data_IF_935007966474
#
_entry.id   IF_935007966474
#
_cell.length_a   1.000
_cell.length_b   1.000
_cell.length_c   1.000
_cell.angle_alpha   90.00
_cell.angle_beta   90.00
_cell.angle_gamma   90.00
#
_symmetry.space_group_name_H-M   'P 1'
#
loop_
_entity.id
_entity.type
_entity.pdbx_description
1 polymer ?
#
# COMPACT_ATOMS: atom_id res chain seq x y z
N UNK A 1 10.38 21.30 50.42
CA UNK A 1 10.50 20.16 50.00
C UNK A 1 9.07 19.44 49.24
N UNK A 2 8.08 19.21 50.04
CA UNK A 2 6.87 18.82 50.01
C UNK A 2 5.72 19.28 48.83
N UNK A 3 6.07 20.49 48.80
CA UNK A 3 4.95 21.04 47.96
C UNK A 3 5.05 21.33 46.83
N UNK A 4 6.80 21.16 46.45
CA UNK A 4 7.54 21.10 45.33
C UNK A 4 7.19 19.97 44.52
N UNK A 5 6.90 18.62 45.28
CA UNK A 5 6.93 16.89 44.74
C UNK A 5 5.43 17.21 44.35
N UNK A 6 4.26 17.94 45.14
CA UNK A 6 2.85 17.94 44.75
C UNK A 6 2.99 18.97 43.65
N UNK A 7 3.41 19.81 43.25
CA UNK A 7 3.46 20.24 41.90
C UNK A 7 3.59 19.83 40.88
N UNK A 8 5.30 19.30 41.29
CA UNK A 8 5.12 17.94 39.92
C UNK A 8 4.32 17.29 39.60
N UNK A 9 3.79 16.65 40.54
CA UNK A 9 2.96 15.63 40.67
C UNK A 9 1.89 15.92 39.77
N UNK A 10 1.50 17.40 39.81
CA UNK A 10 0.26 18.11 39.41
C UNK A 10 0.53 17.96 37.76
N UNK A 11 1.71 18.90 37.31
CA UNK A 11 2.21 19.27 36.17
C UNK A 11 2.44 18.20 35.56
N UNK A 12 2.69 16.87 35.87
CA UNK A 12 3.14 16.13 35.12
C UNK A 12 1.58 14.64 34.95
N UNK A 13 0.94 14.82 35.60
CA UNK A 13 -0.85 14.65 35.66
C UNK A 13 -1.36 15.03 34.57
N UNK A 14 -0.94 16.39 34.60
CA UNK A 14 -2.00 17.38 33.48
C UNK A 14 -0.83 17.47 31.97
N UNK A 15 -0.32 17.03 32.19
CA UNK A 15 0.43 17.03 30.78
C UNK A 15 0.55 15.18 29.97
N UNK A 16 0.01 14.21 30.79
CA UNK A 16 -0.42 13.57 30.52
C UNK A 16 -1.76 12.90 29.89
N UNK A 17 -2.55 13.65 30.39
CA UNK A 17 -3.90 13.93 30.40
C UNK A 17 -4.00 14.55 29.24
N UNK A 18 -3.41 15.83 28.63
CA UNK A 18 -2.93 16.32 27.79
C UNK A 18 -2.79 15.70 26.27
N UNK A 19 -1.51 14.74 26.44
CA UNK A 19 -1.18 14.08 25.44
C UNK A 19 -1.82 12.67 25.06
N UNK A 20 -2.93 12.34 25.94
CA UNK A 20 -3.90 11.45 25.55
C UNK A 20 -5.08 12.03 24.98
N UNK A 21 -5.55 12.96 25.71
CA UNK A 21 -6.54 13.78 24.60
C UNK A 21 -6.06 13.92 23.29
N UNK A 22 -5.06 14.63 23.01
CA UNK A 22 -4.75 14.95 22.01
C UNK A 22 -4.78 13.20 20.79
N UNK A 23 -4.36 12.25 21.67
CA UNK A 23 -4.18 11.17 21.00
C UNK A 23 -5.35 10.74 20.25
N UNK A 24 -6.62 10.97 21.07
CA UNK A 24 -7.75 10.35 20.86
C UNK A 24 -8.75 11.42 19.88
N UNK A 25 -8.42 12.26 19.40
CA UNK A 25 -9.00 13.29 18.42
C UNK A 25 -8.03 13.28 17.27
N UNK A 26 -6.85 12.78 17.30
CA UNK A 26 -5.91 12.65 15.82
C UNK A 26 -6.53 10.81 15.47
N UNK A 27 -6.74 9.86 16.10
CA UNK A 27 -7.51 9.02 15.85
C UNK A 27 -8.87 8.80 15.54
N UNK A 28 -9.57 9.53 16.09
CA UNK A 28 -10.74 10.11 15.66
C UNK A 28 -11.07 11.18 13.73
N UNK A 29 -9.80 11.78 13.70
CA UNK A 29 -9.62 12.45 12.60
C UNK A 29 -9.32 11.53 11.19
N UNK A 30 -8.46 10.51 11.98
CA UNK A 30 -7.90 9.37 11.02
C UNK A 30 -9.04 8.48 10.71
N UNK A 31 -9.88 7.96 11.42
CA UNK A 31 -10.89 7.23 11.30
C UNK A 31 -12.08 7.95 10.44
N UNK A 32 -12.04 9.25 10.42
CA UNK A 32 -12.97 9.89 9.62
C UNK A 32 -12.80 10.53 8.26
N UNK A 33 -11.20 10.50 8.04
CA UNK A 33 -10.98 10.73 6.52
C UNK A 33 -10.78 9.29 5.84
N UNK A 34 -10.87 8.00 6.87
CA UNK A 34 -10.69 6.95 6.44
C UNK A 34 -11.92 6.30 5.69
N UNK A 35 -13.06 6.65 6.01
CA UNK A 35 -14.47 6.49 6.37
C UNK A 35 -14.99 7.48 5.13
N UNK A 36 -15.20 8.79 4.80
CA UNK A 36 -14.97 8.99 3.47
C UNK A 36 -14.44 9.17 2.46
N UNK A 37 -12.98 8.81 2.30
CA UNK A 37 -12.56 8.27 1.49
C UNK A 37 -12.84 6.44 1.19
N UNK A 38 -13.51 5.33 1.95
CA UNK A 38 -13.86 4.52 1.76
C UNK A 38 -15.43 5.11 0.93
N UNK A 39 -16.57 5.49 1.05
CA UNK A 39 -17.71 6.20 0.66
C UNK A 39 -17.26 6.59 -0.59
N UNK A 40 -15.96 7.21 -0.53
CA UNK A 40 -15.71 8.23 -1.95
C UNK A 40 -15.37 6.76 -3.08
N UNK A 41 -14.27 6.27 -2.94
CA UNK A 41 -14.36 5.20 -3.51
C UNK A 41 -15.27 4.04 -3.55
N UNK A 42 -16.07 3.62 -2.71
CA UNK A 42 -16.87 2.73 -3.69
C UNK A 42 -17.97 3.25 -4.31
N UNK A 43 -18.31 4.64 -4.65
CA UNK A 43 -18.83 5.23 -5.69
C UNK A 43 -17.97 5.33 -6.88
N UNK A 44 -17.02 5.57 -6.88
CA UNK A 44 -16.21 5.30 -8.18
C UNK A 44 -15.82 3.66 -8.11
N UNK A 45 -16.38 2.68 -7.91
CA UNK A 45 -15.64 1.39 -7.82
C UNK A 45 -15.33 1.07 -9.19
N UNK A 46 -16.67 1.12 -10.17
CA UNK A 46 -16.25 0.54 -11.50
C UNK A 46 -15.42 0.64 -12.36
N UNK A 47 -14.95 2.40 -11.89
CA UNK A 47 -13.87 3.29 -12.63
C UNK A 47 -12.46 2.87 -11.99
N UNK A 48 -12.74 2.38 -10.74
CA UNK A 48 -11.20 1.73 -10.22
C UNK A 48 -10.78 0.67 -10.98
N UNK A 49 -11.91 -0.18 -10.93
CA UNK A 49 -11.70 -1.40 -11.46
C UNK A 49 -11.58 -1.56 -12.82
N UNK A 50 -12.00 -0.66 -13.94
CA UNK A 50 -11.83 -0.13 -15.25
C UNK A 50 -9.96 0.26 -15.54
N UNK A 51 -9.48 0.94 -14.05
CA UNK A 51 -7.99 1.49 -14.22
C UNK A 51 -7.18 0.53 -14.39
N UNK A 52 -7.58 -0.62 -13.29
CA UNK A 52 -6.39 -1.47 -13.07
C UNK A 52 -6.83 -2.80 -14.24
N UNK A 53 -7.88 -2.79 -15.04
CA UNK A 53 -7.82 -3.84 -16.00
C UNK A 53 -7.26 -3.61 -17.19
N UNK A 54 -7.34 -2.11 -17.32
CA UNK A 54 -6.80 -1.15 -18.35
C UNK A 54 -5.64 -2.16 -19.36
N UNK A 55 -4.46 -2.66 -18.41
CA UNK A 55 -3.13 -2.86 -19.08
C UNK A 55 -3.81 -4.15 -19.77
N UNK A 56 -4.10 -4.88 -18.86
CA UNK A 56 -4.81 -6.60 -19.63
C UNK A 56 -5.69 -6.28 -20.62
N UNK A 57 -6.22 -5.20 -20.55
CA UNK A 57 -7.47 -5.04 -21.63
C UNK A 57 -6.25 -4.84 -23.26
N UNK A 58 -4.89 -3.75 -22.83
CA UNK A 58 -4.26 -3.75 -23.92
C UNK A 58 -3.14 -5.21 -24.12
N UNK A 59 -2.97 -6.17 -23.42
CA UNK A 59 -2.52 -7.32 -23.59
C UNK A 59 -3.75 -8.39 -24.12
N UNK A 60 -5.12 -8.25 -24.71
CA UNK A 60 -5.90 -8.56 -25.58
C UNK A 60 -6.59 -10.04 -24.02
N UNK A 61 -6.33 -9.59 -22.97
CA UNK A 61 -6.58 -11.07 -21.67
C UNK A 61 -7.83 -10.45 -21.55
N UNK A 62 -8.72 -11.39 -21.16
CA UNK A 62 -10.21 -10.65 -20.34
C UNK A 62 -9.78 -11.60 -19.32
N UNK A 63 -9.99 -10.64 -18.32
CA UNK A 63 -9.81 -11.08 -16.94
C UNK A 63 -11.45 -11.96 -16.62
N UNK A 64 -11.49 -12.93 -15.93
CA UNK A 64 -12.86 -14.00 -16.10
C UNK A 64 -12.67 -14.03 -14.17
N UNK A 65 -14.50 -13.38 -14.21
CA UNK A 65 -14.70 -14.29 -12.32
C UNK A 65 -15.45 -15.45 -12.58
N UNK A 66 -14.88 -16.25 -12.25
CA UNK A 66 -15.59 -17.54 -11.52
C UNK A 66 -16.85 -17.82 -11.17
N UNK A 67 -16.82 -16.57 -9.93
CA UNK A 67 -18.01 -16.47 -9.20
C UNK A 67 -18.42 -15.22 -8.81
N UNK A 68 -20.35 -14.63 -8.67
CA UNK A 68 -20.29 -13.31 -8.40
C UNK A 68 -20.01 -12.47 -7.08
N UNK A 69 -19.74 -13.80 -5.99
CA UNK A 69 -19.24 -13.52 -4.39
C UNK A 69 -18.27 -13.50 -4.81
N UNK A 70 -17.11 -13.80 -5.39
CA UNK A 70 -15.90 -13.20 -5.87
C UNK A 70 -15.94 -11.51 -6.40
N UNK A 71 -16.38 -11.79 -7.39
CA UNK A 71 -16.42 -10.13 -8.02
C UNK A 71 -16.33 -9.17 -6.69
N UNK A 72 -17.61 -9.50 -5.83
CA UNK A 72 -17.97 -8.46 -5.09
C UNK A 72 -17.09 -8.05 -3.70
N UNK A 73 -16.74 -9.65 -3.66
CA UNK A 73 -15.30 -9.37 -2.48
C UNK A 73 -14.21 -8.89 -2.66
N UNK A 74 -13.95 -8.94 -4.31
CA UNK A 74 -12.59 -8.22 -4.58
C UNK A 74 -12.79 -7.06 -4.99
N UNK A 75 -13.88 -6.24 -5.46
CA UNK A 75 -14.47 -4.93 -5.74
C UNK A 75 -14.19 -4.14 -3.70
N UNK A 76 -14.72 -4.81 -3.11
CA UNK A 76 -14.70 -4.08 -1.73
C UNK A 76 -13.92 -4.15 -1.30
N UNK A 77 -12.75 -5.27 -1.46
CA UNK A 77 -11.23 -5.36 -0.96
C UNK A 77 -10.37 -4.23 -1.74
N UNK A 78 -10.36 -3.83 -2.92
CA UNK A 78 -10.34 -2.58 -3.86
C UNK A 78 -10.36 -1.47 -3.18
N UNK A 79 -11.50 -1.20 -2.91
CA UNK A 79 -12.20 0.04 -2.33
C UNK A 79 -11.54 0.01 -0.92
N UNK A 80 -10.93 -1.03 -0.54
CA UNK A 80 -10.59 -0.54 1.15
C UNK A 80 -9.22 0.22 0.76
N UNK A 81 -8.58 -0.95 -0.24
CA UNK A 81 -7.11 -0.72 -0.40
C UNK A 81 -6.93 0.74 -1.13
N UNK A 82 -7.54 1.08 -2.22
CA UNK A 82 -7.84 2.22 -2.66
C UNK A 82 -7.68 3.67 -1.67
N UNK A 83 -8.80 3.54 -1.27
CA UNK A 83 -8.76 4.25 0.22
C UNK A 83 -7.85 4.71 1.20
N UNK A 84 -7.24 3.55 1.69
CA UNK A 84 -5.92 3.08 2.59
C UNK A 84 -5.03 4.63 1.74
N UNK A 85 -4.96 3.94 0.54
CA UNK A 85 -3.89 4.28 -0.36
C UNK A 85 -4.26 6.12 -0.18
N UNK A 86 -5.19 7.00 -0.26
CA UNK A 86 -5.67 7.90 -0.60
C UNK A 86 -5.35 8.32 1.01
N UNK A 87 -5.53 7.68 1.99
CA UNK A 87 -5.59 7.96 3.78
C UNK A 87 -4.14 8.52 4.02
N UNK A 88 -3.00 7.57 3.53
CA UNK A 88 -1.49 7.58 3.32
C UNK A 88 -1.57 8.82 3.98
N UNK A 89 -1.49 10.11 2.68
CA UNK A 89 -1.19 11.21 3.14
C UNK A 89 -1.82 11.70 4.28
N UNK A 90 -2.70 11.95 4.71
CA UNK A 90 -3.24 12.12 5.60
C UNK A 90 -2.76 11.77 7.50
N UNK A 91 -2.06 10.49 6.76
CA UNK A 91 -1.65 9.52 8.09
C UNK A 91 -0.59 9.79 8.71
N UNK A 92 0.58 10.06 7.58
CA UNK A 92 1.73 10.66 7.74
C UNK A 92 1.83 12.25 8.14
N UNK A 93 0.92 12.69 7.96
CA UNK A 93 0.79 13.74 8.46
C UNK A 93 0.26 14.15 9.92
N UNK A 94 -0.56 13.83 10.20
CA UNK A 94 -1.33 13.17 11.92
C UNK A 94 -0.15 12.41 12.66
N UNK A 95 0.35 11.37 12.46
CA UNK A 95 1.19 10.60 12.62
C UNK A 95 2.14 11.25 13.11
N UNK A 96 2.94 12.44 12.53
CA UNK A 96 4.10 13.24 12.54
C UNK A 96 4.05 14.60 13.32
N UNK A 97 2.67 14.84 13.39
CA UNK A 97 2.33 15.68 14.14
C UNK A 97 1.91 15.84 15.34
N UNK A 98 1.57 14.23 15.82
CA UNK A 98 1.70 13.84 17.41
C UNK A 98 3.00 13.56 18.23
N UNK A 99 4.11 13.16 17.13
CA UNK A 99 5.41 12.78 17.22
C UNK A 99 5.79 14.12 18.24
N UNK A 100 5.60 15.41 17.11
CA UNK A 100 6.51 16.59 17.45
C UNK A 100 6.01 17.63 17.76
N UNK A 101 5.89 17.66 19.51
CA UNK A 101 5.21 18.84 20.09
C UNK A 101 6.45 19.91 20.16
N UNK A 102 7.07 20.56 19.06
CA UNK A 102 8.47 21.45 19.10
C UNK A 102 7.45 22.37 19.33
N UNK A 103 8.98 23.02 20.92
CA UNK A 103 9.02 24.35 21.54
C UNK A 103 10.04 25.64 20.72
N UNK A 104 10.23 24.65 19.25
CA UNK A 104 11.13 25.94 18.45
C UNK A 104 11.13 26.11 17.20
N UNK A 105 10.71 26.97 16.75
CA UNK A 105 9.80 27.45 15.36
C UNK A 105 11.14 26.67 14.50
N UNK A 106 12.09 26.81 14.34
CA UNK A 106 13.27 26.49 13.20
C UNK A 106 13.26 25.15 13.14
N UNK A 107 12.80 24.15 14.43
CA UNK A 107 12.90 22.74 13.90
C UNK A 107 11.80 22.06 13.06
N UNK A 108 10.56 23.24 13.67
CA UNK A 108 9.43 22.84 13.06
C UNK A 108 10.00 23.10 11.49
N UNK A 109 10.20 24.08 10.77
CA UNK A 109 10.20 24.10 9.62
C UNK A 109 10.69 23.27 8.77
N UNK A 110 12.07 22.88 9.19
CA UNK A 110 12.80 21.82 8.78
C UNK A 110 11.85 20.62 8.44
N UNK A 111 10.99 19.92 9.41
CA UNK A 111 10.71 18.93 9.79
C UNK A 111 9.17 18.92 8.68
N UNK A 112 8.93 20.32 8.42
CA UNK A 112 7.39 20.09 8.14
C UNK A 112 8.27 20.12 6.63
N UNK A 113 9.37 20.84 6.08
CA UNK A 113 9.95 20.60 4.54
C UNK A 113 10.17 18.85 4.55
N UNK A 114 10.60 18.19 5.22
CA UNK A 114 10.33 16.71 5.74
C UNK A 114 9.47 15.68 5.27
N UNK A 115 8.23 16.49 6.02
CA UNK A 115 6.92 15.71 5.85
C UNK A 115 6.81 16.09 4.06
N UNK A 116 7.13 17.27 3.95
CA UNK A 116 6.57 17.65 1.98
C UNK A 116 7.06 16.69 1.33
N UNK A 117 8.80 16.25 1.90
CA UNK A 117 9.24 15.47 0.45
C UNK A 117 8.72 14.31 0.63
N UNK A 118 8.17 13.52 2.14
CA UNK A 118 7.43 12.19 2.04
C UNK A 118 6.25 11.94 1.23
N UNK A 119 5.43 13.06 1.00
CA UNK A 119 4.49 13.05 0.60
C UNK A 119 4.53 13.35 -1.06
N UNK A 120 5.60 13.93 -1.60
CA UNK A 120 6.37 14.10 -2.86
C UNK A 120 6.97 12.82 -3.41
N UNK A 121 7.52 12.24 -2.64
CA UNK A 121 7.91 11.17 -2.86
C UNK A 121 7.05 9.79 -2.91
N UNK A 122 6.02 9.63 -2.21
CA UNK A 122 4.78 8.67 -2.32
C UNK A 122 3.93 8.70 -3.70
N UNK A 123 4.24 10.34 -3.94
CA UNK A 123 3.19 10.58 -5.09
C UNK A 123 3.72 10.46 -6.46
N UNK A 124 5.07 10.60 -6.54
CA UNK A 124 6.07 10.25 -7.48
C UNK A 124 6.41 8.44 -7.52
N UNK A 125 6.15 8.07 -6.51
CA UNK A 125 6.35 6.15 -6.27
C UNK A 125 4.95 5.60 -6.88
N UNK A 126 3.78 6.55 -6.54
CA UNK A 126 2.08 6.01 -6.81
C UNK A 126 2.29 5.97 -8.70
N UNK A 127 3.09 6.97 -9.16
CA UNK A 127 3.17 7.46 -10.64
C UNK A 127 4.12 6.13 -10.95
N UNK A 128 5.04 5.88 -10.64
CA UNK A 128 6.26 4.94 -10.99
C UNK A 128 5.86 3.11 -11.19
N UNK A 129 4.89 2.85 -10.38
CA UNK A 129 4.30 2.13 -9.74
C UNK A 129 3.02 1.62 -10.84
N UNK A 130 1.91 2.61 -11.19
CA UNK A 130 1.31 2.45 -12.39
C UNK A 130 1.77 2.64 -13.47
N UNK A 131 2.69 3.13 -13.80
CA UNK A 131 3.26 3.43 -15.33
C UNK A 131 4.23 2.52 -15.70
N UNK A 132 4.86 2.11 -15.07
CA UNK A 132 6.11 1.30 -14.98
C UNK A 132 6.13 -0.20 -14.42
N UNK A 133 5.69 -0.72 -13.40
CA UNK A 133 5.80 -1.44 -12.59
C UNK A 133 4.85 -2.59 -13.19
N UNK A 134 3.38 -1.82 -13.22
CA UNK A 134 2.29 -2.69 -13.51
C UNK A 134 1.91 -3.22 -14.97
N UNK A 135 2.54 -2.70 -15.87
CA UNK A 135 2.52 -3.30 -17.57
C UNK A 135 3.86 -4.29 -17.34
N UNK A 136 4.73 -3.79 -16.84
CA UNK A 136 5.86 -5.24 -17.01
C UNK A 136 5.35 -6.48 -15.61
N UNK A 137 4.23 -6.07 -14.98
CA UNK A 137 3.87 -7.37 -14.42
C UNK A 137 2.71 -8.53 -15.07
N UNK A 138 1.76 -7.49 -15.70
CA UNK A 138 1.02 -7.72 -16.65
C UNK A 138 1.89 -8.71 -17.66
N UNK A 139 2.70 -8.31 -18.36
CA UNK A 139 3.93 -8.82 -19.05
C UNK A 139 4.71 -9.93 -18.74
N UNK A 140 5.09 -9.89 -17.62
CA UNK A 140 5.62 -11.46 -17.07
C UNK A 140 4.05 -12.11 -16.76
N UNK A 141 3.16 -11.76 -15.80
CA UNK A 141 2.01 -12.90 -15.79
C UNK A 141 1.39 -13.45 -17.01
N UNK A 142 1.86 -12.32 -18.51
CA UNK A 142 1.57 -13.43 -20.21
C UNK A 142 2.30 -14.27 -20.51
N UNK A 143 3.55 -13.97 -19.99
CA UNK A 143 4.86 -14.97 -20.31
C UNK A 143 4.66 -16.24 -19.81
N UNK A 144 3.44 -16.13 -18.28
CA UNK A 144 3.75 -17.81 -18.10
C UNK A 144 2.59 -18.20 -18.32
N UNK A 145 1.73 -17.65 -19.14
CA UNK A 145 0.78 -18.31 -20.03
C UNK A 145 1.13 -19.33 -21.01
N UNK A 146 1.27 -20.90 -20.86
CA UNK A 146 1.46 -21.45 -21.52
C UNK A 146 0.07 -21.77 -22.67
N UNK A 147 0.35 -21.53 -23.78
CA UNK A 147 -0.57 -21.65 -24.74
C UNK A 147 0.26 -23.29 -25.10
N UNK A 148 -1.26 -24.02 -24.97
CA UNK A 148 -1.46 -25.61 -25.16
C UNK A 148 -1.71 -25.84 -26.75
N UNK A 149 -0.60 -25.42 -27.85
CA UNK A 149 -1.59 -25.67 -29.06
C UNK A 149 -1.67 -26.92 -29.28
N UNK A 150 -3.20 -27.30 -29.10
CA UNK A 150 -3.61 -28.74 -29.53
C UNK A 150 -3.40 -28.36 -31.28
N UNK A 151 -2.96 -28.74 -32.00
CA UNK A 151 -2.48 -28.70 -33.38
C UNK A 151 -1.42 -30.15 -33.60
N UNK A 152 -2.34 -31.24 -33.09
CA UNK A 152 -1.25 -32.51 -33.28
C UNK A 152 -2.69 -33.86 -33.03
N UNK A 153 -3.91 -33.08 -33.94
CA UNK A 153 -5.15 -34.23 -34.63
C UNK A 153 -5.70 -33.72 -35.57
N UNK A 154 -5.23 -33.82 -36.76
CA UNK A 154 -5.89 -33.50 -37.84
C UNK A 154 -7.23 -34.60 -38.10
N UNK A 155 -8.05 -34.46 -37.70
CA UNK A 155 -9.53 -34.81 -38.76
C UNK A 155 -10.38 -33.86 -38.63
N UNK A 156 -10.21 -33.37 -40.46
CA UNK A 156 -11.50 -32.46 -40.70
C UNK A 156 -12.81 -31.37 -40.80
N UNK A 157 -12.50 -30.55 -41.28
CA UNK A 157 -13.53 -29.74 -41.35
C UNK A 157 -14.69 -30.33 -41.45
N UNK A 158 -16.02 -29.56 -40.53
CA UNK A 158 -17.18 -29.03 -40.69
C UNK A 158 -17.75 -28.79 -39.87
N UNK A 159 -18.63 -27.55 -40.39
CA UNK A 159 -19.20 -26.40 -39.18
C UNK A 159 -19.76 -26.24 -38.37
N UNK A 160 -20.24 -25.05 -37.57
CA UNK A 160 -20.06 -24.92 -36.60
C UNK A 160 -19.35 -24.40 -35.46
N UNK A 161 -18.99 -22.98 -35.01
CA UNK A 161 -18.89 -22.41 -34.05
C UNK A 161 -18.67 -23.11 -32.18
N UNK A 162 -17.69 -23.82 -32.50
CA UNK A 162 -17.16 -24.18 -31.06
C UNK A 162 -16.06 -23.77 -31.13
N UNK A 163 -15.54 -22.64 -30.18
CA UNK A 163 -14.13 -22.09 -30.01
C UNK A 163 -13.26 -23.13 -29.63
N UNK A 164 -12.47 -23.42 -30.10
CA UNK A 164 -11.48 -24.59 -29.94
C UNK A 164 -11.11 -24.34 -28.71
N UNK A 165 -11.79 -25.91 -28.11
CA UNK A 165 -11.57 -26.39 -26.62
C UNK A 165 -10.30 -26.05 -26.32
N UNK A 166 -10.44 -24.68 -25.26
CA UNK A 166 -8.73 -24.60 -25.06
C UNK A 166 -8.56 -25.27 -23.78
N UNK A 167 -7.87 -25.87 -23.70
CA UNK A 167 -8.11 -27.31 -22.66
C UNK A 167 -7.36 -26.97 -20.97
N UNK A 168 -6.56 -25.67 -21.12
CA UNK A 168 -6.46 -25.12 -20.10
C UNK A 168 -6.14 -23.21 -20.33
N UNK A 169 -7.27 -22.73 -20.65
CA UNK A 169 -6.95 -21.42 -20.72
C UNK A 169 -6.65 -20.61 -19.20
N UNK A 170 -5.45 -20.87 -18.87
CA UNK A 170 -5.30 -19.86 -17.32
C UNK A 170 -5.47 -18.62 -17.64
N UNK A 171 -7.01 -17.93 -17.77
CA UNK A 171 -7.28 -16.67 -18.02
C UNK A 171 -6.92 -16.37 -16.30
N UNK A 172 -6.29 -15.36 -15.93
CA UNK A 172 -6.02 -14.97 -14.75
C UNK A 172 -7.29 -14.43 -13.68
N UNK A 173 -7.39 -14.86 -13.03
CA UNK A 173 -8.77 -14.89 -11.77
C UNK A 173 -8.98 -13.14 -11.62
N UNK A 174 -9.92 -12.69 -11.59
CA UNK A 174 -9.91 -10.95 -11.41
C UNK A 174 -9.91 -11.08 -9.57
N UNK A 175 -10.08 -11.90 -8.74
CA UNK A 175 -9.29 -11.90 -7.40
C UNK A 175 -7.69 -11.82 -7.41
N UNK A 176 -7.46 -12.69 -7.83
CA UNK A 176 -6.04 -13.14 -7.52
C UNK A 176 -5.07 -11.85 -8.00
N UNK A 177 -5.47 -11.75 -9.63
CA UNK A 177 -4.29 -10.07 -10.31
C UNK A 177 -4.80 -8.90 -9.52
N UNK A 178 -6.09 -8.53 -8.98
CA UNK A 178 -6.00 -7.11 -8.31
C UNK A 178 -5.69 -7.03 -7.03
N UNK A 179 -5.58 -8.49 -6.17
CA UNK A 179 -4.88 -8.68 -5.02
C UNK A 179 -3.40 -8.47 -4.37
N UNK A 180 -3.21 -9.55 -5.75
CA UNK A 180 -1.50 -9.73 -5.85
C UNK A 180 -1.02 -8.25 -6.08
N UNK A 181 -1.39 -7.64 -7.44
CA UNK A 181 -1.13 -6.40 -7.43
C UNK A 181 -1.23 -5.25 -6.79
N UNK A 182 -2.17 -5.39 -5.84
CA UNK A 182 -2.10 -3.90 -4.18
C UNK A 182 -1.02 -4.43 -4.04
N UNK A 183 -1.38 -5.49 -3.30
CA UNK A 183 -0.15 -6.14 -2.52
C UNK A 183 1.66 -6.16 -2.35
N UNK A 184 1.65 -6.22 -4.17
CA UNK A 184 3.03 -6.09 -4.68
C UNK A 184 3.05 -4.04 -4.77
N UNK A 185 2.27 -3.42 -5.04
CA UNK A 185 2.00 -1.81 -5.14
C UNK A 185 2.06 -1.82 -3.56
N UNK A 186 1.50 -2.06 -2.04
CA UNK A 186 1.97 -1.30 -1.14
C UNK A 186 3.49 -1.91 -0.60
N UNK A 187 3.98 -3.47 -0.94
CA UNK A 187 5.47 -3.37 0.07
C UNK A 187 5.77 -2.75 -1.23
N UNK A 188 5.89 -1.82 -2.20
CA UNK A 188 7.05 -1.13 -3.34
C UNK A 188 7.12 0.48 -2.60
N UNK A 189 5.66 0.72 -1.90
CA UNK A 189 5.56 1.73 -0.88
C UNK A 189 6.25 1.69 0.15
N UNK A 190 6.27 0.84 1.00
CA UNK A 190 6.86 0.62 1.97
C UNK A 190 8.62 0.56 1.84
N UNK A 191 9.10 0.08 1.08
CA UNK A 191 10.45 -0.38 0.75
C UNK A 191 10.92 1.10 0.41
N UNK A 192 10.32 1.98 -0.36
CA UNK A 192 10.79 3.12 -0.78
C UNK A 192 10.95 4.25 0.21
N UNK A 193 9.83 4.28 1.40
CA UNK A 193 10.01 5.00 2.16
C UNK A 193 11.06 4.87 3.57
N UNK A 194 11.40 3.27 3.80
CA UNK A 194 12.37 3.33 4.51
C UNK A 194 13.73 4.21 4.80
N UNK A 195 14.38 4.51 3.44
CA UNK A 195 15.54 5.14 3.29
C UNK A 195 15.36 6.21 3.79
N UNK A 196 14.03 6.96 3.61
CA UNK A 196 13.94 8.39 3.78
C UNK A 196 13.50 8.49 5.52
N UNK A 197 12.96 7.30 6.07
CA UNK A 197 12.86 7.48 7.58
C UNK A 197 14.10 6.93 8.16
N UNK A 198 15.17 6.48 7.31
CA UNK A 198 16.34 6.33 8.23
C UNK A 198 16.98 8.11 8.14
N UNK A 199 17.42 8.45 6.98
CA UNK A 199 17.71 9.99 7.29
C UNK A 199 17.27 10.79 7.92
N UNK A 200 16.30 10.58 8.41
CA UNK A 200 15.04 11.56 9.47
C UNK A 200 15.30 10.70 10.75
N UNK A 201 15.89 9.42 10.72
CA UNK A 201 15.76 9.00 12.29
C UNK A 201 17.83 9.75 12.31
N UNK A 202 18.98 9.37 11.49
CA UNK A 202 19.80 10.31 11.33
C UNK A 202 20.08 11.61 12.06
N UNK A 203 19.24 12.25 11.42
CA UNK A 203 18.57 13.76 11.63
C UNK A 203 18.59 14.06 13.11
N UNK A 204 17.56 13.14 13.83
CA UNK A 204 17.43 13.14 14.97
C UNK A 204 18.32 12.67 16.10
N UNK A 205 19.18 12.29 15.62
CA UNK A 205 20.65 11.67 16.39
C UNK A 205 20.42 10.17 17.20
N UNK A 206 18.63 9.74 16.54
CA UNK A 206 18.74 8.84 17.41
C UNK A 206 19.47 7.15 16.84
N UNK A 207 19.86 7.46 15.37
CA UNK A 207 21.18 6.56 14.74
C UNK A 207 22.17 7.18 14.63
N UNK A 208 23.57 6.74 15.19
CA UNK A 208 24.77 6.32 14.82
C UNK A 208 24.85 6.00 13.65
N UNK A 209 26.23 6.36 12.87
CA UNK A 209 26.43 5.42 11.73
C UNK A 209 27.01 3.93 11.68
N UNK A 210 27.40 4.06 13.00
CA UNK A 210 27.91 2.26 13.27
C UNK A 210 26.84 1.37 13.60
N UNK A 211 25.71 2.17 14.29
CA UNK A 211 24.21 1.41 14.53
C UNK A 211 24.01 0.78 13.17
N UNK A 212 23.66 1.61 11.82
CA UNK A 212 23.73 1.15 11.06
C UNK A 212 24.27 -0.04 10.28
N UNK A 213 25.59 0.33 10.19
CA UNK A 213 25.96 -1.05 9.81
C UNK A 213 26.01 -2.46 10.68
N UNK A 214 25.82 -2.34 11.71
CA UNK A 214 25.65 -3.16 12.89
C UNK A 214 24.11 -4.09 12.42
N UNK A 215 23.39 -3.75 12.26
CA UNK A 215 21.85 -3.79 12.03
C UNK A 215 21.37 -4.25 10.63
N UNK A 216 22.56 -4.08 9.85
CA UNK A 216 22.06 -4.44 7.83
C UNK A 216 21.88 -5.61 8.00
N UNK A 217 22.61 -6.69 8.63
CA UNK A 217 21.54 -8.32 8.42
C UNK A 217 20.57 -8.55 9.00
N UNK A 218 19.94 -8.20 10.17
CA UNK A 218 18.77 -8.37 10.58
C UNK A 218 17.61 -7.28 10.12
N UNK A 219 18.06 -6.21 9.28
CA UNK A 219 16.86 -5.75 8.61
C UNK A 219 17.04 -6.10 7.57
N UNK A 220 17.78 -6.46 6.56
CA UNK A 220 17.15 -7.27 5.39
C UNK A 220 16.57 -8.77 5.67
N UNK A 221 16.43 -9.21 6.49
CA UNK A 221 16.39 -10.68 7.13
C UNK A 221 14.48 -9.94 7.66
N UNK A 222 14.37 -9.07 8.36
CA UNK A 222 13.04 -8.26 8.98
C UNK A 222 12.53 -7.78 7.36
N UNK A 223 12.81 -7.38 6.45
CA UNK A 223 12.39 -7.00 5.53
C UNK A 223 11.97 -7.77 4.53
N UNK A 224 12.66 -9.26 4.45
CA UNK A 224 12.29 -10.63 3.89
C UNK A 224 11.32 -11.50 4.56
N UNK A 225 11.30 -11.15 5.94
CA UNK A 225 9.99 -12.03 6.67
C UNK A 225 8.79 -10.89 6.87
N UNK A 226 9.02 -10.07 6.48
CA UNK A 226 7.50 -9.26 6.08
C UNK A 226 7.18 -9.67 4.98
N UNK A 227 7.95 -9.40 3.97
CA UNK A 227 7.56 -9.95 2.57
C UNK A 227 6.87 -11.34 2.72
N UNK A 228 7.36 -12.22 2.80
CA UNK A 228 6.80 -13.30 3.23
C UNK A 228 5.49 -13.81 3.89
N UNK A 229 5.45 -12.69 4.68
CA UNK A 229 4.40 -13.17 6.09
C UNK A 229 3.39 -12.65 4.97
N UNK A 230 3.36 -11.35 4.46
CA UNK A 230 2.35 -10.79 2.91
C UNK A 230 2.21 -11.89 2.16
N UNK A 231 3.37 -12.77 1.97
CA UNK A 231 2.60 -14.24 0.84
C UNK A 231 2.08 -15.06 1.93
N UNK A 232 1.99 -15.28 2.81
CA UNK A 232 1.72 -16.36 4.43
C UNK A 232 0.31 -15.70 4.30
N UNK A 233 0.19 -14.84 4.43
CA UNK A 233 -1.67 -14.49 5.45
C UNK A 233 -2.59 -14.76 4.65
N UNK A 234 -2.72 -15.67 3.51
CA UNK A 234 -3.58 -16.28 2.54
C UNK A 234 -3.85 -17.74 3.26
#
# INVERSE_FOLDING_TARGET
MSTLLKLNETALMSKMSYHYEELRYRIFYIMYSLFTALITCYYYQLELMYLLSRPFLQLHQTLQSTDISEALSTTFKLCIYVSLGICIFTYIYQYWSFIIPSRYYFERKKITFFIVLLLMILSIETYIIYFGIFPKICELFSSFQIYVDTSSTTYNQMNEIHKPLKIIEMSPRIESTVVSSIRIYILLCIIFQIPLIFILLFYFNYCNCFSICRYRKPFFFVLFVFQQQYLHLI
#
